data_IF_675823836041
#
_entry.id   IF_675823836041
#
_cell.length_a   1.000
_cell.length_b   1.000
_cell.length_c   1.000
_cell.angle_alpha   90.00
_cell.angle_beta   90.00
_cell.angle_gamma   90.00
#
_symmetry.space_group_name_H-M   'P 1'
#
loop_
_entity.id
_entity.type
_entity.pdbx_description
1 polymer ?
#
# COMPACT_ATOMS: atom_id res chain seq x y z
N UNK A 1 31.00 -84.52 2.24
CA UNK A 1 30.82 -83.33 1.32
C UNK A 1 29.18 -82.69 1.80
N UNK A 2 29.86 -81.59 2.95
CA UNK A 2 29.09 -80.76 3.34
C UNK A 2 28.26 -79.54 2.90
N UNK A 3 27.09 -79.25 2.26
CA UNK A 3 26.67 -77.74 1.63
C UNK A 3 26.19 -77.18 2.85
N UNK A 4 26.91 -75.71 2.61
CA UNK A 4 26.39 -74.77 4.06
C UNK A 4 26.01 -73.87 3.08
N UNK A 5 24.25 -73.96 3.31
CA UNK A 5 23.54 -72.86 2.97
C UNK A 5 23.96 -71.30 3.98
N UNK A 6 24.26 -70.24 3.25
CA UNK A 6 23.88 -68.84 4.03
C UNK A 6 22.95 -68.56 3.29
N UNK A 7 22.29 -67.92 4.56
CA UNK A 7 20.61 -66.88 4.74
C UNK A 7 21.24 -65.53 4.83
N UNK A 8 20.55 -65.09 3.89
CA UNK A 8 21.36 -63.36 3.76
C UNK A 8 19.82 -62.89 4.64
N UNK A 9 19.91 -62.04 5.58
CA UNK A 9 18.87 -61.13 5.90
C UNK A 9 18.61 -59.92 5.35
N UNK A 10 17.80 -59.69 4.66
CA UNK A 10 17.69 -58.22 4.52
C UNK A 10 16.79 -57.34 5.57
N UNK A 11 18.01 -56.28 5.88
CA UNK A 11 17.59 -55.45 6.93
C UNK A 11 16.60 -54.66 5.81
N UNK A 12 15.13 -54.10 6.07
CA UNK A 12 14.25 -53.41 5.86
C UNK A 12 14.51 -52.02 6.44
N UNK A 13 15.40 -51.02 5.91
CA UNK A 13 15.57 -49.43 6.51
C UNK A 13 14.45 -48.61 6.38
N UNK A 14 13.16 -48.47 8.09
CA UNK A 14 12.29 -47.61 7.63
C UNK A 14 12.88 -46.22 7.47
N UNK A 15 12.32 -45.35 6.34
CA UNK A 15 12.72 -44.16 6.13
C UNK A 15 11.89 -43.69 7.08
N UNK A 16 12.74 -42.54 7.32
CA UNK A 16 11.74 -41.64 8.77
C UNK A 16 11.29 -39.81 7.99
N UNK A 17 10.77 -40.53 6.67
CA UNK A 17 10.02 -39.63 5.82
C UNK A 17 8.75 -39.01 6.16
N UNK A 18 7.83 -39.41 7.35
CA UNK A 18 6.87 -38.87 7.35
C UNK A 18 6.75 -37.53 9.08
N UNK A 19 8.02 -37.82 9.43
CA UNK A 19 7.58 -36.55 11.08
C UNK A 19 8.27 -35.35 10.12
N UNK A 20 8.83 -35.35 8.85
CA UNK A 20 8.83 -34.13 8.55
C UNK A 20 7.87 -33.21 7.83
N UNK A 21 6.61 -33.72 7.54
CA UNK A 21 5.79 -33.30 6.76
C UNK A 21 4.73 -32.46 7.88
N UNK A 22 4.31 -33.39 8.95
CA UNK A 22 3.87 -32.68 10.43
C UNK A 22 4.31 -31.12 10.86
N UNK A 23 5.50 -31.39 11.12
CA UNK A 23 6.87 -29.90 11.59
C UNK A 23 6.78 -28.72 10.56
N UNK A 24 6.22 -29.26 9.14
CA UNK A 24 5.61 -27.89 8.63
C UNK A 24 4.45 -27.40 8.55
N UNK A 25 3.46 -28.17 8.46
CA UNK A 25 2.17 -27.83 8.87
C UNK A 25 1.90 -27.18 10.21
N UNK A 26 2.40 -27.65 11.20
CA UNK A 26 2.50 -26.82 12.61
C UNK A 26 3.27 -25.18 12.34
N UNK A 27 3.97 -25.43 11.34
CA UNK A 27 4.62 -23.60 11.46
C UNK A 27 3.75 -23.42 10.38
N UNK A 28 3.24 -23.54 9.87
CA UNK A 28 2.41 -22.95 8.74
C UNK A 28 1.40 -22.08 9.63
N UNK A 29 0.43 -23.20 10.60
CA UNK A 29 -0.42 -23.03 11.48
C UNK A 29 -0.49 -21.87 11.71
N UNK A 30 0.92 -21.80 13.02
CA UNK A 30 1.54 -21.08 13.96
C UNK A 30 1.59 -19.62 13.19
N UNK A 31 2.37 -19.54 12.25
CA UNK A 31 2.09 -18.49 10.93
C UNK A 31 1.20 -17.39 10.74
N UNK A 32 -0.56 -18.63 10.78
CA UNK A 32 -0.92 -18.01 10.45
C UNK A 32 -1.96 -17.56 12.08
N UNK A 33 -1.84 -18.44 12.86
CA UNK A 33 -2.49 -17.80 14.06
C UNK A 33 -1.68 -16.53 14.58
N UNK A 34 -0.45 -15.97 14.10
CA UNK A 34 0.10 -15.04 14.69
C UNK A 34 -0.50 -13.82 13.96
N UNK A 35 -0.75 -14.21 12.67
CA UNK A 35 -0.95 -13.22 12.08
C UNK A 35 -2.40 -12.59 12.09
N UNK A 36 -3.41 -13.99 12.84
CA UNK A 36 -4.41 -13.60 13.03
C UNK A 36 -4.64 -12.13 14.03
N UNK A 37 -3.44 -12.67 14.69
CA UNK A 37 -3.69 -12.34 16.35
C UNK A 37 -2.94 -10.72 16.47
N UNK A 38 -2.04 -10.76 14.89
CA UNK A 38 -1.93 -9.24 14.49
C UNK A 38 -2.94 -8.32 14.00
N UNK A 39 -3.74 -9.28 13.14
CA UNK A 39 -4.82 -8.44 13.14
C UNK A 39 -6.00 -7.84 13.62
N UNK A 40 -6.14 -8.65 15.17
CA UNK A 40 -7.00 -9.05 16.08
C UNK A 40 -6.77 -7.47 17.06
N UNK A 41 -5.28 -6.78 16.84
CA UNK A 41 -4.58 -5.72 17.42
C UNK A 41 -3.46 -5.33 16.54
N UNK A 42 -4.59 -4.73 15.49
CA UNK A 42 -3.33 -4.11 14.21
C UNK A 42 -2.68 -2.34 15.00
N UNK A 43 -1.52 -2.57 14.31
CA UNK A 43 -0.90 -1.34 15.22
C UNK A 43 -1.14 -0.32 14.40
N UNK A 44 -1.84 -0.40 13.27
CA UNK A 44 -2.48 0.76 12.45
C UNK A 44 -3.26 1.80 13.54
N UNK A 45 -3.67 0.98 14.34
CA UNK A 45 -5.03 1.83 15.20
C UNK A 45 -4.33 3.21 15.77
N UNK A 46 -2.81 2.86 16.04
CA UNK A 46 -2.31 3.94 16.97
C UNK A 46 -1.52 5.21 16.08
N UNK A 47 -1.78 4.94 14.44
CA UNK A 47 -1.63 5.84 13.41
C UNK A 47 -2.94 6.36 13.63
N UNK A 48 -4.23 5.83 13.30
CA UNK A 48 -5.49 6.29 13.39
C UNK A 48 -5.80 7.19 13.75
N UNK A 49 -5.86 6.85 15.52
CA UNK A 49 -6.23 7.57 16.84
C UNK A 49 -5.78 8.67 16.58
N UNK A 50 -4.17 8.77 16.39
CA UNK A 50 -3.33 9.76 15.89
C UNK A 50 -3.45 10.76 14.83
N UNK A 51 -4.40 10.32 13.54
CA UNK A 51 -4.66 10.88 12.57
C UNK A 51 -6.06 11.83 12.64
N UNK A 52 -6.82 11.03 13.61
CA UNK A 52 -8.04 11.49 13.90
C UNK A 52 -7.82 12.84 14.89
N UNK A 53 -7.39 12.82 15.82
CA UNK A 53 -6.82 14.10 16.42
C UNK A 53 -5.60 15.40 15.22
N UNK A 54 -5.38 14.80 14.69
CA UNK A 54 -4.57 16.15 13.40
C UNK A 54 -5.75 16.06 12.72
N UNK A 55 -6.38 15.71 12.03
CA UNK A 55 -7.58 16.14 11.67
C UNK A 55 -8.68 17.12 12.10
N UNK A 56 -9.12 16.75 13.30
CA UNK A 56 -9.42 17.72 14.45
C UNK A 56 -9.10 18.72 14.87
N UNK A 57 -7.55 18.86 15.08
CA UNK A 57 -6.76 19.81 15.62
C UNK A 57 -6.31 21.41 14.61
N UNK A 58 -6.44 22.10 15.46
CA UNK A 58 -6.48 23.55 14.53
C UNK A 58 -4.53 23.64 14.41
N UNK A 59 -4.77 24.16 13.23
CA UNK A 59 -2.74 23.89 13.26
C UNK A 59 -2.72 24.86 11.69
N UNK A 60 -1.08 25.21 11.43
CA UNK A 60 -0.65 26.52 10.69
C UNK A 60 -1.01 27.41 10.85
N UNK A 61 -1.14 28.76 10.41
CA UNK A 61 -1.03 30.15 10.45
C UNK A 61 -2.16 30.65 10.55
N UNK A 62 -3.39 30.14 9.54
CA UNK A 62 -4.42 30.45 10.25
C UNK A 62 -5.49 29.67 11.45
N UNK A 63 -4.66 28.92 11.78
CA UNK A 63 -5.18 28.22 13.33
C UNK A 63 -6.37 27.51 13.04
N UNK A 64 -7.08 26.79 11.75
CA UNK A 64 -7.94 25.80 11.33
C UNK A 64 -7.86 24.43 11.60
N UNK A 65 -8.77 23.61 11.32
CA UNK A 65 -8.97 21.83 11.47
C UNK A 65 -8.79 21.94 9.56
N UNK A 66 -8.84 20.44 9.66
CA UNK A 66 -9.13 19.93 8.07
C UNK A 66 -10.50 19.40 7.80
N UNK A 67 -11.20 19.63 8.97
CA UNK A 67 -12.56 19.06 9.06
C UNK A 67 -13.41 20.00 7.56
N UNK A 68 -12.89 21.14 7.36
CA UNK A 68 -13.60 21.58 6.18
C UNK A 68 -13.08 20.82 4.76
N UNK A 69 -11.98 20.30 4.76
CA UNK A 69 -11.57 19.37 3.58
C UNK A 69 -12.47 18.58 3.25
N UNK A 70 -12.13 19.17 1.82
CA UNK A 70 -13.25 18.12 0.26
C UNK A 70 -12.21 17.14 -0.32
N UNK A 71 -12.74 16.01 0.35
CA UNK A 71 -12.01 14.55 -0.40
C UNK A 71 -12.07 14.15 -1.59
N UNK A 72 -13.46 15.07 -2.01
CA UNK A 72 -14.40 14.53 -3.17
C UNK A 72 -15.31 13.98 -3.02
N UNK A 73 -16.02 13.81 -1.80
CA UNK A 73 -17.70 13.75 -1.13
C UNK A 73 -18.26 14.98 -0.88
N UNK A 74 -17.85 16.12 -0.94
CA UNK A 74 -18.10 17.28 0.05
C UNK A 74 -16.82 17.81 1.41
N UNK A 75 -17.45 18.69 1.57
CA UNK A 75 -16.80 19.45 2.67
C UNK A 75 -16.54 18.20 4.18
N UNK A 76 -15.47 18.10 4.66
CA UNK A 76 -15.39 17.26 6.15
C UNK A 76 -15.86 15.93 5.86
N UNK A 77 -16.09 15.53 4.46
CA UNK A 77 -16.80 13.77 4.36
C UNK A 77 -15.63 12.94 4.21
N UNK A 78 -15.11 12.13 5.14
CA UNK A 78 -13.99 11.21 5.39
C UNK A 78 -14.64 10.16 5.20
N UNK A 79 -15.61 9.48 5.24
CA UNK A 79 -16.48 7.95 5.02
C UNK A 79 -16.22 7.80 3.53
N UNK A 80 -15.66 6.83 3.29
CA UNK A 80 -15.53 5.96 1.65
C UNK A 80 -15.19 7.15 0.58
N UNK A 81 -14.39 8.28 1.15
CA UNK A 81 -13.74 8.93 0.80
C UNK A 81 -12.31 8.48 -0.23
N UNK A 82 -11.67 7.66 0.67
CA UNK A 82 -10.40 6.78 -0.08
C UNK A 82 -10.92 6.06 -0.98
N UNK A 83 -12.27 5.32 -1.36
CA UNK A 83 -12.82 4.75 -2.32
C UNK A 83 -12.57 5.44 -3.69
N UNK A 84 -13.24 6.68 -3.90
CA UNK A 84 -13.14 7.47 -4.59
C UNK A 84 -12.22 8.29 -5.49
N UNK A 85 -10.58 8.34 -4.65
CA UNK A 85 -9.65 8.74 -4.96
C UNK A 85 -8.48 7.61 -5.76
N UNK A 86 -7.53 8.12 -6.77
CA UNK A 86 -7.71 9.72 -7.17
C UNK A 86 -8.50 10.21 -7.81
N UNK A 87 -9.16 11.52 -7.78
CA UNK A 87 -9.95 12.26 -8.95
C UNK A 87 -9.53 13.89 -9.28
N UNK A 88 -10.11 14.08 -9.82
CA UNK A 88 -10.53 15.65 -10.35
C UNK A 88 -11.03 16.42 -9.31
N UNK A 89 -10.37 17.51 -8.87
CA UNK A 89 -10.75 18.54 -8.44
C UNK A 89 -10.57 20.27 -8.42
N UNK A 90 -11.80 20.39 -8.89
CA UNK A 90 -12.03 21.89 -9.58
C UNK A 90 -11.30 22.79 -9.23
N UNK A 91 -11.01 23.07 -8.03
CA UNK A 91 -10.46 24.11 -6.87
C UNK A 91 -9.31 24.41 -7.10
N UNK A 92 -8.47 23.04 -7.27
CA UNK A 92 -7.22 23.26 -8.07
C UNK A 92 -7.10 22.74 -9.71
N UNK A 93 -7.78 22.62 -10.25
CA UNK A 93 -7.81 22.30 -11.42
C UNK A 93 -6.86 21.01 -12.01
N UNK A 94 -6.62 19.61 -11.84
CA UNK A 94 -5.80 19.42 -11.29
C UNK A 94 -6.36 17.43 -10.78
N UNK A 95 -6.16 16.31 -10.93
CA UNK A 95 -6.26 15.01 -10.82
C UNK A 95 -5.08 15.10 -9.17
N UNK A 96 -6.00 14.91 -8.26
CA UNK A 96 -5.27 14.49 -6.75
C UNK A 96 -5.27 13.15 -6.47
N UNK A 97 -4.47 12.26 -5.20
CA UNK A 97 -4.72 11.27 -4.74
C UNK A 97 -4.82 12.21 -3.32
N UNK A 98 -5.57 11.17 -2.31
CA UNK A 98 -5.37 11.31 -0.97
C UNK A 98 -4.33 12.50 -0.15
N UNK A 99 -2.74 12.43 -0.91
CA UNK A 99 -1.94 12.84 -0.07
C UNK A 99 -1.86 13.97 -0.63
N UNK A 100 -1.73 14.41 -1.76
CA UNK A 100 -1.28 15.66 -2.49
C UNK A 100 -2.93 16.44 -2.22
N UNK A 101 -4.23 16.14 -2.08
CA UNK A 101 -5.27 16.61 -1.60
C UNK A 101 -5.11 16.90 -0.31
N UNK A 102 -4.62 16.46 0.98
CA UNK A 102 -4.13 16.87 1.81
C UNK A 102 -3.15 18.25 2.24
N UNK A 103 -2.70 17.52 1.34
CA UNK A 103 -1.40 19.05 1.28
C UNK A 103 -1.52 20.66 0.92
N UNK A 104 -2.94 19.74 0.11
CA UNK A 104 -3.59 21.14 -0.74
C UNK A 104 -4.91 22.07 0.02
N UNK A 105 -5.18 20.99 1.21
CA UNK A 105 -5.90 21.47 2.22
C UNK A 105 -4.89 22.23 2.86
N UNK A 106 -3.85 21.35 3.15
CA UNK A 106 -3.22 22.26 4.64
C UNK A 106 -2.40 23.82 4.10
N UNK A 107 -2.99 24.12 2.80
CA UNK A 107 -1.61 25.09 2.51
C UNK A 107 -3.31 26.00 2.01
N UNK A 108 -4.37 25.85 1.79
CA UNK A 108 -5.38 26.64 1.46
C UNK A 108 -6.32 26.58 2.86
N UNK A 109 -6.46 25.89 3.88
CA UNK A 109 -7.54 26.14 4.62
C UNK A 109 -6.67 26.40 6.40
N UNK A 110 -5.17 25.78 6.50
CA UNK A 110 -4.31 25.83 7.14
C UNK A 110 -3.50 26.97 7.11
N UNK A 111 -3.12 27.48 5.73
CA UNK A 111 -2.12 28.44 5.62
C UNK A 111 -0.67 28.04 5.60
N UNK A 112 -0.08 26.52 5.15
CA UNK A 112 0.62 26.34 5.37
C UNK A 112 1.41 26.37 3.88
N UNK A 113 3.06 26.74 4.31
CA UNK A 113 3.42 26.64 3.36
C UNK A 113 3.47 25.15 2.32
N UNK A 114 3.89 24.85 1.27
CA UNK A 114 4.21 24.09 0.49
C UNK A 114 4.94 22.54 1.72
N UNK A 115 6.17 23.82 1.66
CA UNK A 115 7.19 23.09 2.32
C UNK A 115 7.27 22.67 3.52
N UNK A 116 6.03 23.75 4.44
CA UNK A 116 6.43 22.68 5.93
C UNK A 116 4.93 21.20 5.52
N UNK A 117 4.14 21.76 4.91
CA UNK A 117 2.94 20.57 4.64
C UNK A 117 3.59 19.33 4.10
N UNK A 118 4.93 19.03 3.47
CA UNK A 118 5.58 18.40 2.89
C UNK A 118 6.92 18.10 3.50
N UNK A 119 7.37 18.45 4.45
CA UNK A 119 8.20 18.51 5.53
C UNK A 119 8.45 17.04 5.54
N UNK A 120 7.57 16.46 6.02
CA UNK A 120 8.23 14.79 6.24
C UNK A 120 6.74 13.85 5.79
N UNK A 121 6.99 13.97 4.63
CA UNK A 121 5.69 13.21 4.34
C UNK A 121 5.48 11.76 4.70
N UNK A 122 7.19 10.94 5.10
CA UNK A 122 7.40 9.81 5.94
C UNK A 122 7.60 9.22 7.16
N UNK A 123 7.33 8.57 7.98
CA UNK A 123 8.42 8.31 9.06
C UNK A 123 9.30 7.92 8.67
N UNK A 124 10.44 8.22 9.24
CA UNK A 124 11.88 7.35 9.46
C UNK A 124 11.83 6.24 10.81
N UNK A 125 11.27 5.76 11.71
CA UNK A 125 10.99 4.88 12.61
C UNK A 125 11.51 5.50 14.39
N UNK A 126 12.01 7.13 13.65
CA UNK A 126 12.19 7.37 15.35
C UNK A 126 11.09 8.81 15.27
N UNK A 127 10.66 9.15 14.33
CA UNK A 127 9.58 10.48 13.90
C UNK A 127 8.57 9.80 13.59
N UNK A 128 7.06 9.49 13.55
CA UNK A 128 6.17 9.28 13.45
C UNK A 128 5.71 10.33 12.17
N UNK A 129 4.94 10.06 10.79
CA UNK A 129 4.62 11.13 10.38
C UNK A 129 3.42 11.76 10.32
N UNK A 130 3.11 12.82 10.33
CA UNK A 130 1.91 13.41 10.39
C UNK A 130 0.79 12.96 9.37
N UNK A 131 1.59 13.21 8.23
CA UNK A 131 0.41 12.57 6.58
C UNK A 131 0.58 11.07 6.48
N UNK A 132 1.07 10.07 7.18
CA UNK A 132 0.91 9.01 7.03
C UNK A 132 -0.17 8.70 8.26
N UNK A 133 -0.58 9.53 9.44
CA UNK A 133 -1.21 9.28 9.93
C UNK A 133 -2.61 9.77 9.68
N UNK A 134 -2.73 11.07 9.18
CA UNK A 134 -4.60 11.44 8.29
C UNK A 134 -4.43 10.25 7.31
N UNK A 135 -3.60 9.87 6.65
CA UNK A 135 -4.06 8.50 5.62
C UNK A 135 -4.41 7.39 6.02
N UNK A 136 -3.85 6.82 7.38
CA UNK A 136 -4.35 6.05 8.30
C UNK A 136 -5.61 6.16 8.62
N UNK A 137 -5.93 6.88 9.21
CA UNK A 137 -7.24 7.49 9.83
C UNK A 137 -8.63 7.80 8.43
N UNK A 138 -8.45 8.30 7.36
CA UNK A 138 -8.89 8.79 6.48
C UNK A 138 -9.55 7.45 5.89
N UNK A 139 -8.26 6.02 5.95
CA UNK A 139 -8.69 5.10 4.86
C UNK A 139 -9.38 4.18 5.58
N UNK A 140 -9.18 4.29 7.00
CA UNK A 140 -10.24 3.31 7.98
C UNK A 140 -11.49 3.58 7.78
N UNK A 141 -11.72 4.67 7.60
CA UNK A 141 -12.94 5.32 7.50
C UNK A 141 -13.55 4.75 6.20
N UNK A 142 -12.83 4.36 5.23
CA UNK A 142 -13.19 3.98 3.82
C UNK A 142 -13.02 2.04 4.19
N UNK A 143 -13.10 1.89 5.03
CA UNK A 143 -12.75 0.25 5.09
C UNK A 143 -13.98 -0.62 4.73
N UNK A 144 -14.11 -1.47 3.76
CA UNK A 144 -15.39 -2.24 3.21
C UNK A 144 -16.07 -1.47 2.39
N UNK A 145 -16.12 -0.19 1.84
CA UNK A 145 -16.27 0.93 0.64
C UNK A 145 -15.51 0.03 -0.92
N UNK A 146 -16.82 -0.01 -1.45
CA UNK A 146 -16.13 -0.50 -3.02
C UNK A 146 -15.43 0.36 -3.42
N UNK A 147 -14.41 0.23 -4.26
CA UNK A 147 -13.41 1.27 -5.05
C UNK A 147 -14.26 1.52 -6.27
N UNK A 148 -13.95 2.82 -6.67
CA UNK A 148 -14.69 3.23 -7.72
C UNK A 148 -14.03 4.49 -7.89
N UNK A 149 -12.75 4.73 -8.09
CA UNK A 149 -12.03 5.55 -8.82
C UNK A 149 -12.99 6.20 -10.20
N UNK A 150 -13.13 7.29 -10.41
CA UNK A 150 -13.81 7.91 -11.40
C UNK A 150 -13.01 8.02 -12.74
N UNK A 151 -13.36 7.97 -13.99
CA UNK A 151 -12.70 8.44 -15.41
C UNK A 151 -13.54 9.26 -16.44
N UNK A 152 -14.44 10.50 -15.61
CA UNK A 152 -15.53 11.31 -16.28
C UNK A 152 -14.78 12.39 -16.49
N UNK A 153 -13.40 13.21 -15.96
CA UNK A 153 -12.90 14.24 -16.52
C UNK A 153 -12.07 13.43 -17.08
N UNK A 154 -11.51 14.43 -18.12
CA UNK A 154 -10.48 14.07 -19.37
C UNK A 154 -9.20 13.94 -18.79
N UNK A 155 -8.95 14.59 -17.41
CA UNK A 155 -7.67 15.21 -16.80
C UNK A 155 -7.10 13.37 -15.67
N UNK A 156 -8.21 13.09 -15.77
CA UNK A 156 -8.83 11.39 -14.81
C UNK A 156 -8.02 10.87 -15.95
N UNK A 157 -8.51 10.62 -17.11
CA UNK A 157 -8.27 9.72 -17.52
C UNK A 157 -6.67 9.94 -18.87
N UNK A 158 -6.05 11.36 -18.61
CA UNK A 158 -4.87 11.77 -18.94
C UNK A 158 -3.64 10.83 -17.52
N UNK A 159 -4.28 11.32 -16.24
CA UNK A 159 -4.03 10.88 -15.21
C UNK A 159 -3.07 9.12 -15.47
N UNK A 160 -4.48 8.46 -15.56
CA UNK A 160 -5.06 7.24 -15.86
C UNK A 160 -3.50 6.36 -17.11
N UNK A 161 -3.78 7.38 -18.04
CA UNK A 161 -3.10 6.75 -19.45
C UNK A 161 -1.52 7.21 -19.23
N UNK A 162 -0.56 8.84 -18.38
CA UNK A 162 0.16 8.72 -17.93
C UNK A 162 0.53 7.85 -16.91
N UNK A 163 0.22 7.10 -15.55
CA UNK A 163 0.30 6.20 -14.77
C UNK A 163 0.23 5.11 -15.27
N UNK A 164 -0.19 4.61 -16.36
CA UNK A 164 -0.12 3.33 -17.47
C UNK A 164 0.99 3.25 -18.07
N UNK A 165 1.89 4.69 -18.66
CA UNK A 165 2.76 4.82 -19.61
C UNK A 165 4.14 5.17 -18.17
N UNK A 166 4.16 5.04 -17.45
CA UNK A 166 5.13 5.22 -16.39
C UNK A 166 5.28 3.37 -15.94
N UNK A 167 4.53 2.84 -15.60
CA UNK A 167 4.51 1.45 -15.13
C UNK A 167 5.02 0.54 -16.18
N UNK A 168 5.18 0.40 -17.47
CA UNK A 168 5.53 -0.21 -18.01
C UNK A 168 6.89 1.07 -18.74
N UNK A 169 7.41 1.98 -18.31
CA UNK A 169 8.22 2.66 -19.06
C UNK A 169 9.73 2.41 -18.29
N UNK A 170 10.38 1.79 -19.24
CA UNK A 170 12.47 1.34 -18.64
C UNK A 170 12.92 2.11 -17.82
N UNK A 171 13.50 2.47 -17.40
CA UNK A 171 14.99 3.18 -16.62
C UNK A 171 15.66 3.01 -15.81
N UNK A 172 16.38 3.73 -15.22
CA UNK A 172 17.33 3.25 -14.47
C UNK A 172 18.65 2.21 -14.83
N UNK A 173 19.65 2.04 -13.77
CA UNK A 173 20.79 1.51 -14.45
C UNK A 173 20.74 -0.14 -14.40
N UNK A 174 19.16 -0.59 -14.22
CA UNK A 174 18.89 -2.25 -14.36
C UNK A 174 18.02 -2.32 -15.41
N UNK A 175 17.63 -1.18 -16.22
CA UNK A 175 16.79 -0.54 -17.10
C UNK A 175 15.54 -1.69 -17.22
N UNK A 176 14.19 -1.57 -15.61
CA UNK A 176 13.52 -2.07 -15.26
C UNK A 176 12.71 -1.56 -15.42
N UNK A 177 11.34 -2.01 -15.16
CA UNK A 177 10.29 -1.09 -15.19
C UNK A 177 9.45 -1.61 -13.86
N UNK A 178 8.26 -0.68 -13.53
CA UNK A 178 7.11 -1.79 -12.44
C UNK A 178 6.66 -2.85 -13.01
N UNK A 179 6.47 -2.53 -14.63
CA UNK A 179 5.82 -4.02 -14.90
C UNK A 179 6.82 -5.36 -14.95
N UNK A 180 7.96 -4.70 -15.32
CA UNK A 180 9.30 -5.99 -14.80
C UNK A 180 9.34 -7.13 -14.31
N UNK A 181 8.29 -6.39 -13.27
CA UNK A 181 8.24 -7.29 -11.73
C UNK A 181 6.19 -7.33 -11.41
N UNK A 182 5.52 -6.62 -11.89
CA UNK A 182 4.12 -6.72 -12.04
C UNK A 182 3.46 -6.60 -12.85
N UNK A 183 3.73 -7.40 -14.36
CA UNK A 183 2.48 -7.45 -15.32
C UNK A 183 2.81 -9.54 -15.85
N UNK A 184 3.17 -10.18 -14.45
CA UNK A 184 3.38 -11.79 -15.02
C UNK A 184 3.30 -12.25 -13.62
N UNK A 185 1.86 -13.60 -13.84
CA UNK A 185 2.02 -13.98 -11.99
C UNK A 185 3.32 -14.86 -12.00
N UNK A 186 3.43 -15.36 -10.66
CA UNK A 186 4.62 -16.41 -9.99
C UNK A 186 5.68 -15.72 -9.97
N UNK A 187 6.24 -14.34 -10.04
CA UNK A 187 7.42 -13.05 -10.02
C UNK A 187 7.69 -13.58 -8.26
N UNK A 188 8.81 -13.42 -7.79
CA UNK A 188 9.05 -13.81 -5.95
C UNK A 188 10.36 -12.54 -6.36
N UNK A 189 10.61 -11.78 -5.27
CA UNK A 189 11.53 -11.14 -4.73
C UNK A 189 11.81 -11.85 -2.96
N UNK A 190 12.59 -11.89 -2.61
CA UNK A 190 13.12 -12.33 -0.83
C UNK A 190 12.02 -12.90 -0.73
N UNK A 191 11.55 -14.24 -1.05
CA UNK A 191 10.20 -15.12 -0.95
C UNK A 191 9.21 -14.67 -0.74
N UNK A 192 8.42 -13.54 -0.90
CA UNK A 192 7.77 -12.78 -1.19
C UNK A 192 6.50 -13.14 -2.95
N UNK A 193 5.97 -13.43 -3.24
CA UNK A 193 5.32 -13.39 -4.18
C UNK A 193 4.61 -11.91 -4.68
N UNK A 194 5.09 -11.68 -5.93
CA UNK A 194 4.69 -10.15 -6.49
C UNK A 194 3.26 -10.11 -7.00
N UNK A 195 2.44 -9.21 -6.81
CA UNK A 195 1.02 -9.73 -7.55
C UNK A 195 1.26 -8.79 -9.16
N UNK A 196 0.14 -9.66 -9.76
CA UNK A 196 0.19 -9.16 -11.47
C UNK A 196 -0.59 -7.90 -10.90
N UNK A 197 -0.07 -6.84 -11.42
CA UNK A 197 -1.00 -5.60 -11.38
C UNK A 197 -1.35 -4.82 -12.51
N UNK A 198 -1.37 -6.10 -13.76
CA UNK A 198 -2.75 -5.93 -14.85
C UNK A 198 -3.39 -6.82 -14.97
N UNK A 199 -3.62 -7.65 -13.81
CA UNK A 199 -4.39 -8.57 -13.75
C UNK A 199 -5.58 -8.04 -12.58
N UNK A 200 -6.97 -8.11 -12.65
CA UNK A 200 -7.90 -7.02 -11.92
C UNK A 200 -7.67 -7.88 -10.81
N UNK A 201 -7.69 -9.08 -10.24
CA UNK A 201 -7.91 -10.03 -9.11
C UNK A 201 -6.81 -9.56 -8.05
N UNK A 202 -5.65 -9.65 -8.46
CA UNK A 202 -4.33 -9.16 -7.65
C UNK A 202 -4.12 -7.89 -8.25
N UNK A 203 -4.33 -6.81 -8.89
CA UNK A 203 -4.22 -5.11 -8.47
C UNK A 203 -5.81 -5.04 -7.52
N UNK A 204 -6.66 -5.67 -7.34
CA UNK A 204 -7.72 -5.44 -6.25
C UNK A 204 -7.26 -5.79 -4.75
N UNK A 205 -6.60 -6.99 -4.91
CA UNK A 205 -5.79 -7.35 -3.93
C UNK A 205 -4.68 -6.49 -3.18
N UNK A 206 -4.14 -6.25 -4.43
CA UNK A 206 -2.77 -5.56 -3.97
C UNK A 206 -2.96 -3.89 -3.36
N UNK A 207 -3.52 -2.94 -4.23
CA UNK A 207 -4.14 -1.92 -4.05
C UNK A 207 -4.92 -1.91 -2.47
N UNK A 208 -5.89 -2.64 -2.59
CA UNK A 208 -6.61 -2.81 -1.36
C UNK A 208 -6.37 -2.59 -0.12
N UNK A 209 -5.05 -3.21 -0.32
CA UNK A 209 -4.36 -3.26 1.23
C UNK A 209 -3.72 -2.21 1.81
N UNK A 210 -3.08 -1.21 1.44
CA UNK A 210 -2.70 -0.10 1.55
C UNK A 210 -3.52 1.18 1.57
N UNK A 211 -2.92 1.68 2.86
CA UNK A 211 -2.09 1.89 3.60
C UNK A 211 -1.72 0.47 4.41
N UNK A 212 -0.82 0.30 4.96
CA UNK A 212 0.05 -0.77 5.63
C UNK A 212 1.20 -0.77 6.66
N UNK A 213 0.70 -1.54 7.96
CA UNK A 213 1.63 -1.39 9.09
C UNK A 213 2.49 -2.26 8.58
N UNK A 214 4.03 -1.77 8.16
CA UNK A 214 4.99 -3.03 8.33
C UNK A 214 5.61 -3.24 8.95
N UNK A 215 5.24 -4.31 9.38
CA UNK A 215 6.03 -5.02 10.65
C UNK A 215 7.49 -5.21 10.84
N UNK A 216 8.46 -5.52 9.82
CA UNK A 216 9.93 -4.92 9.49
C UNK A 216 10.13 -3.86 9.86
N UNK A 217 9.40 -2.61 9.64
CA UNK A 217 9.55 -0.93 9.78
C UNK A 217 9.29 -0.74 11.12
N UNK A 218 8.47 -1.27 12.20
CA UNK A 218 7.61 -0.50 12.94
C UNK A 218 7.01 0.36 12.40
N UNK A 219 6.52 1.09 11.25
CA UNK A 219 5.69 1.86 10.57
C UNK A 219 4.40 1.71 10.11
N UNK A 220 3.43 2.66 10.04
CA UNK A 220 2.58 2.35 8.92
C UNK A 220 3.08 3.29 7.38
N UNK A 221 3.01 2.79 6.35
CA UNK A 221 3.46 2.94 4.85
C UNK A 221 2.21 3.55 4.21
N UNK A 222 2.18 4.58 3.76
CA UNK A 222 1.03 4.91 2.46
C UNK A 222 1.13 4.31 1.19
N UNK A 223 0.58 4.56 0.28
CA UNK A 223 1.01 3.94 -0.96
C UNK A 223 1.93 4.91 -1.48
N UNK A 224 1.74 6.37 -2.22
CA UNK A 224 3.33 7.06 -1.77
C UNK A 224 4.33 6.63 -1.72
N UNK A 225 4.30 5.99 -0.32
CA UNK A 225 5.67 5.58 0.40
C UNK A 225 6.15 4.60 -0.58
N UNK A 226 5.21 3.37 -0.45
CA UNK A 226 5.44 2.32 -1.27
C UNK A 226 5.96 2.49 -3.12
N UNK A 227 5.36 3.54 -3.35
CA UNK A 227 6.12 3.77 -5.19
C UNK A 227 7.10 4.27 -5.17
N UNK A 228 7.67 5.15 -3.48
CA UNK A 228 8.96 6.10 -3.95
C UNK A 228 9.62 5.09 -3.27
N UNK A 229 9.26 3.94 -2.40
CA UNK A 229 10.39 2.79 -1.67
C UNK A 229 11.08 1.98 -2.99
N UNK A 230 9.79 1.81 -4.19
CA UNK A 230 10.12 0.99 -5.47
C UNK A 230 10.75 1.84 -6.15
N UNK A 231 10.83 3.07 -6.10
CA UNK A 231 11.61 3.75 -7.08
C UNK A 231 13.17 3.90 -6.78
N UNK A 232 13.37 3.98 -5.16
CA UNK A 232 14.43 4.11 -4.56
C UNK A 232 15.40 2.53 -4.85
N UNK A 233 14.85 1.37 -4.42
CA UNK A 233 15.24 -0.02 -4.48
C UNK A 233 15.38 -0.18 -5.70
N UNK A 234 15.30 0.31 -6.97
CA UNK A 234 15.49 0.03 -8.42
C UNK A 234 16.48 0.77 -8.84
N UNK A 235 16.54 1.60 -8.32
CA UNK A 235 17.55 2.96 -8.57
C UNK A 235 16.86 3.77 -9.80
N UNK A 236 15.81 4.17 -9.80
CA UNK A 236 14.91 4.84 -10.51
C UNK A 236 15.01 6.30 -10.24
N UNK A 237 14.85 7.32 -10.97
CA UNK A 237 14.77 8.49 -10.96
C UNK A 237 14.24 8.77 -9.64
N UNK A 238 14.26 9.45 -8.94
CA UNK A 238 13.93 10.07 -7.87
C UNK A 238 12.39 10.12 -7.85
N UNK A 239 10.92 9.50 -7.19
CA UNK A 239 9.78 9.91 -7.23
C UNK A 239 9.22 11.07 -6.08
N UNK A 240 8.83 12.00 -6.67
CA UNK A 240 8.95 13.53 -5.75
C UNK A 240 7.12 12.86 -5.05
N UNK A 241 7.14 13.55 -3.67
CA UNK A 241 6.28 13.24 -3.23
C UNK A 241 5.13 14.07 -3.13
N UNK A 242 3.77 13.53 -4.10
CA UNK A 242 2.62 14.32 -4.77
C UNK A 242 2.82 15.19 -5.74
N UNK A 243 4.24 14.38 -6.94
CA UNK A 243 4.63 14.86 -8.00
C UNK A 243 3.48 14.84 -9.00
N UNK A 244 3.14 15.18 -10.27
CA UNK A 244 2.65 14.49 -10.90
C UNK A 244 2.40 12.71 -11.64
N UNK A 245 3.93 12.25 -11.44
CA UNK A 245 4.10 11.46 -11.82
C UNK A 245 3.88 10.17 -10.82
N UNK A 246 3.60 10.80 -9.33
CA UNK A 246 3.25 9.75 -8.04
C UNK A 246 1.75 9.75 -7.86
N UNK A 247 1.11 10.68 -8.06
CA UNK A 247 -0.28 10.92 -8.62
C UNK A 247 -0.85 10.05 -9.75
N UNK A 248 -0.35 9.98 -10.42
CA UNK A 248 -0.58 9.35 -11.71
C UNK A 248 -0.49 7.76 -11.72
N UNK A 249 0.76 6.94 -10.83
CA UNK A 249 1.20 6.12 -11.01
C UNK A 249 -0.44 5.43 -9.53
N UNK A 250 -0.93 6.43 -8.80
CA UNK A 250 -1.70 5.97 -7.95
C UNK A 250 -2.76 5.84 -8.75
N UNK A 251 -3.19 6.48 -9.84
CA UNK A 251 -4.34 6.59 -10.70
C UNK A 251 -4.68 5.42 -11.17
N UNK A 252 -3.62 4.81 -11.93
CA UNK A 252 -3.19 3.78 -12.64
C UNK A 252 -3.86 2.48 -12.01
N UNK A 253 -3.19 2.48 -10.62
CA UNK A 253 -3.51 1.56 -9.54
C UNK A 253 -4.66 1.31 -8.62
N UNK A 254 -5.28 2.18 -8.33
CA UNK A 254 -6.48 2.73 -7.64
C UNK A 254 -7.32 2.27 -8.91
N UNK A 255 -7.60 2.62 -9.88
CA UNK A 255 -8.45 2.20 -11.30
C UNK A 255 -8.29 0.68 -11.58
N UNK A 256 -7.17 0.34 -11.32
CA UNK A 256 -7.52 -1.20 -11.83
C UNK A 256 -7.54 -2.09 -10.88
N UNK A 257 -7.52 -1.25 -9.42
CA UNK A 257 -8.33 -2.10 -8.27
C UNK A 257 -9.94 -2.17 -8.27
N UNK A 258 -10.74 -1.11 -8.82
CA UNK A 258 -12.21 -0.92 -8.70
C UNK A 258 -13.11 -2.35 -8.55
N UNK A 259 -14.07 -1.80 -8.47
CA UNK A 259 -15.00 -3.23 -7.92
C UNK A 259 -14.97 -4.00 -6.60
N UNK A 260 -13.37 -3.99 -5.73
CA UNK A 260 -13.03 -4.50 -4.41
C UNK A 260 -13.32 -3.80 -3.70
N UNK A 261 -13.60 -4.24 -2.49
CA UNK A 261 -14.20 -3.47 -1.14
C UNK A 261 -12.60 -3.53 -0.74
N UNK A 262 -12.55 -1.95 0.27
CA UNK A 262 -11.05 -1.82 0.79
C UNK A 262 -11.43 -2.04 2.01
N UNK A 263 -9.80 -3.05 2.43
CA UNK A 263 -9.42 -3.65 2.82
C UNK A 263 -8.63 -3.09 4.17
N UNK A 264 -7.72 -1.98 3.90
CA UNK A 264 -7.17 -1.76 4.39
C UNK A 264 -7.19 -0.92 5.99
N UNK A 265 -6.42 -0.21 6.79
CA UNK A 265 -4.90 -0.28 6.66
C UNK A 265 -5.00 -1.89 7.23
N UNK A 266 -3.74 -2.21 6.41
CA UNK A 266 -3.50 -4.09 6.76
C UNK A 266 -2.03 -3.87 7.35
N UNK A 267 -1.72 -5.40 7.51
CA UNK A 267 -1.05 -5.55 8.14
C UNK A 267 0.18 -6.34 7.49
N UNK A 268 1.68 -5.93 6.89
CA UNK A 268 2.81 -6.54 5.53
C UNK A 268 3.78 -6.44 6.64
N UNK A 269 4.86 -7.48 6.50
CA UNK A 269 6.14 -7.87 6.39
C UNK A 269 7.22 -6.72 6.14
#
# INVERSE_FOLDING_TARGET
MRNSVAVLALAVALCPGLAQAQAGDNTVKKIEEYRQALVDGNPAELWEARGEDLWKRKRGPKQVSLEACDLGLGAGVIKGAYAVLPRYFADADRVMDLESRLVHCMMTLQGMSRADATRRPFGNGTERSDMEALVAFITAESKGVVMNVPQRHAKEREAYALGKQIFFFRGGPHDFSCATCHSEGGKRIRLQDLPNLTETKDAQRAYTSWPAYRVSQGELRSMQWRLFDCFRQQRFPALEFTSEASVALTMFLARNANGAPFAAPAIKR
#
